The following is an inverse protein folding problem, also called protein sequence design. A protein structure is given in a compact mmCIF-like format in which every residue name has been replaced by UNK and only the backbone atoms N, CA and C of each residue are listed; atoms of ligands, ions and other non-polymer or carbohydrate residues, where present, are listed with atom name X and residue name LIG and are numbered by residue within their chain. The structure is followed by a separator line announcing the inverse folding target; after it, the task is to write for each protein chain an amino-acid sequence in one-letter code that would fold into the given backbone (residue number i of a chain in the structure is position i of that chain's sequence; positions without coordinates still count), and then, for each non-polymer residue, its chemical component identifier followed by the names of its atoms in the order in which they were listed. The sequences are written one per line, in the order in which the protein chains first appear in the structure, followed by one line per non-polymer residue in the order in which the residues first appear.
data_IF_572893577404
#
_entry.id   IF_572893577404
#
_cell.length_a   1.000
_cell.length_b   1.000
_cell.length_c   1.000
_cell.angle_alpha   90.00
_cell.angle_beta   90.00
_cell.angle_gamma   90.00
#
_symmetry.space_group_name_H-M   'P 1'
#
loop_
_entity.id
_entity.type
_entity.pdbx_description
1 polymer ?
#
# COMPACT_ATOMS: atom_id res chain seq x y z
N UNK A 1 -8.50 12.47 25.67
CA UNK A 1 -9.06 11.85 24.64
C UNK A 1 -10.01 11.88 25.00
N UNK A 2 -10.85 12.43 23.45
CA UNK A 2 -12.59 12.75 22.83
C UNK A 2 -13.47 11.45 22.45
N UNK A 3 -14.43 11.43 22.76
CA UNK A 3 -14.99 10.37 22.44
C UNK A 3 -14.75 10.20 20.47
N UNK A 4 -14.61 11.20 20.04
CA UNK A 4 -13.87 11.52 18.41
C UNK A 4 -12.77 10.53 18.24
N UNK A 5 -12.16 10.53 19.16
CA UNK A 5 -10.73 10.29 18.93
C UNK A 5 -10.42 8.62 19.21
N UNK A 6 -11.39 8.25 20.22
CA UNK A 6 -11.89 6.93 20.85
C UNK A 6 -12.80 5.85 19.55
N UNK A 7 -13.37 6.81 18.97
CA UNK A 7 -14.25 6.01 17.98
C UNK A 7 -13.43 6.03 16.50
N UNK A 8 -12.69 6.86 16.52
CA UNK A 8 -11.51 7.01 15.07
C UNK A 8 -10.42 5.76 15.96
N UNK A 9 -9.81 5.49 16.63
CA UNK A 9 -9.32 4.57 17.50
C UNK A 9 -9.56 2.89 17.45
N UNK A 10 -11.01 3.03 17.57
CA UNK A 10 -11.73 2.00 17.49
C UNK A 10 -12.23 1.54 15.94
N UNK A 11 -12.56 2.33 15.36
CA UNK A 11 -12.71 1.78 13.47
C UNK A 11 -11.59 1.47 13.52
N UNK A 12 -10.44 2.22 13.49
CA UNK A 12 -8.95 1.52 12.76
C UNK A 12 -8.16 0.49 13.54
N UNK A 13 -8.55 0.08 14.99
CA UNK A 13 -8.31 -1.14 15.19
C UNK A 13 -8.83 -2.60 14.42
N UNK A 14 -10.19 -2.15 14.54
CA UNK A 14 -10.92 -2.99 13.59
C UNK A 14 -11.18 -3.01 12.05
N UNK A 15 -10.36 -2.30 11.02
CA UNK A 15 -9.89 -2.55 10.24
C UNK A 15 -8.68 -3.20 9.87
N UNK A 16 -7.94 -2.87 10.62
CA UNK A 16 -6.79 -3.60 10.94
C UNK A 16 -6.98 -5.56 11.35
N UNK A 17 -7.59 -5.71 11.74
CA UNK A 17 -8.17 -6.93 12.75
C UNK A 17 -8.69 -8.02 11.37
N UNK A 18 -9.39 -7.23 10.70
CA UNK A 18 -9.93 -7.81 9.80
C UNK A 18 -9.46 -7.88 8.71
N UNK A 19 -8.31 -6.97 8.15
CA UNK A 19 -7.50 -7.40 6.67
C UNK A 19 -6.45 -8.67 7.04
N UNK A 20 -6.49 -8.95 5.90
CA UNK A 20 -5.79 -10.49 5.19
C UNK A 20 -4.85 -10.43 4.69
N UNK A 21 -5.25 -9.62 3.39
CA UNK A 21 -4.51 -9.53 2.38
C UNK A 21 -4.36 -8.09 2.22
N UNK A 22 -3.19 -7.87 1.22
CA UNK A 22 -2.75 -6.88 0.44
C UNK A 22 -4.19 -5.87 -0.05
N UNK A 23 -4.85 -6.57 -0.65
CA UNK A 23 -6.86 -5.97 -1.33
C UNK A 23 -7.08 -5.38 -0.18
N UNK A 24 -7.22 -6.12 0.71
CA UNK A 24 -7.96 -5.73 2.39
C UNK A 24 -7.51 -4.34 3.01
N UNK A 25 -5.98 -4.64 2.92
CA UNK A 25 -5.29 -3.31 3.61
C UNK A 25 -5.48 -1.54 2.51
N UNK A 26 -5.44 -1.98 1.11
CA UNK A 26 -5.71 -0.99 0.29
C UNK A 26 -7.03 -0.69 0.11
N UNK A 27 -7.88 -1.81 0.18
CA UNK A 27 -9.56 -0.89 0.33
C UNK A 27 -9.82 -0.61 1.34
N UNK A 28 -9.53 -0.48 2.79
CA UNK A 28 -9.52 0.38 3.90
C UNK A 28 -8.87 1.49 3.84
N UNK A 29 -7.76 1.72 3.33
CA UNK A 29 -7.50 3.03 2.82
C UNK A 29 -8.31 3.75 2.03
N UNK A 30 -8.94 3.40 1.09
CA UNK A 30 -9.73 4.22 0.03
C UNK A 30 -11.53 4.12 0.64
N UNK A 31 -11.60 2.56 1.72
CA UNK A 31 -13.19 3.04 2.16
C UNK A 31 -12.76 4.39 3.34
N UNK A 32 -11.80 4.58 3.55
CA UNK A 32 -12.02 5.73 4.65
C UNK A 32 -11.90 7.34 4.71
N UNK A 33 -11.28 7.52 3.00
CA UNK A 33 -11.46 8.44 2.24
C UNK A 33 -10.26 9.00 2.58
N UNK A 34 -9.43 8.73 3.62
CA UNK A 34 -8.16 8.73 4.02
C UNK A 34 -6.86 9.46 3.00
N UNK A 35 -7.24 9.80 2.24
CA UNK A 35 -6.09 10.68 1.02
C UNK A 35 -4.69 11.44 1.52
N UNK A 36 -4.23 11.18 1.59
CA UNK A 36 -2.76 11.93 2.40
C UNK A 36 -2.84 12.21 3.62
N UNK A 37 -3.42 11.24 4.69
CA UNK A 37 -3.27 10.97 6.14
C UNK A 37 -2.02 9.94 6.39
N UNK A 38 -1.14 10.02 7.52
CA UNK A 38 -0.38 9.30 8.18
C UNK A 38 -0.87 7.92 8.15
N UNK A 39 -2.05 7.29 8.55
CA UNK A 39 -2.94 6.15 8.67
C UNK A 39 -3.08 5.49 7.15
N UNK A 40 -3.26 6.53 6.50
CA UNK A 40 -3.51 5.83 5.06
C UNK A 40 -2.11 5.40 4.50
N UNK A 41 -1.22 6.15 4.68
CA UNK A 41 0.47 5.54 4.55
C UNK A 41 0.71 4.43 5.54
N UNK A 42 0.37 3.68 6.25
CA UNK A 42 0.32 2.84 7.38
C UNK A 42 -0.29 1.87 7.29
N UNK A 43 -1.31 1.94 6.52
CA UNK A 43 -2.12 0.90 5.18
C UNK A 43 -1.29 0.37 4.25
N UNK A 44 -0.92 1.40 3.54
CA UNK A 44 0.45 1.46 2.29
C UNK A 44 1.20 0.47 2.48
N UNK A 45 2.13 0.43 3.80
CA UNK A 45 3.26 0.30 4.42
C UNK A 45 2.73 -1.49 4.72
N UNK A 46 1.85 -1.94 5.66
CA UNK A 46 1.11 -3.00 5.36
C UNK A 46 0.84 -4.22 4.80
N UNK A 47 0.39 -3.16 3.42
CA UNK A 47 -0.21 -3.69 2.31
C UNK A 47 0.96 -4.08 1.31
N UNK A 48 2.16 -3.48 1.75
CA UNK A 48 3.67 -4.04 1.20
C UNK A 48 4.16 -5.38 1.88
N UNK A 49 4.15 -5.07 3.05
CA UNK A 49 4.74 -6.32 4.39
C UNK A 49 4.08 -7.58 4.14
N UNK A 50 2.80 -7.42 3.77
CA UNK A 50 1.39 -8.54 3.02
C UNK A 50 2.01 -9.51 1.88
N UNK A 51 3.00 -8.71 1.30
CA UNK A 51 2.74 -8.80 -0.06
C UNK A 51 4.23 -9.86 0.09
N UNK A 52 4.53 -10.60 0.56
CA UNK A 52 5.45 -11.38 0.75
C UNK A 52 5.00 -13.15 0.50
N UNK A 53 3.74 -13.15 0.17
CA UNK A 53 3.06 -14.55 -0.38
C UNK A 53 3.65 -15.16 -1.70
N UNK A 54 3.85 -16.62 -1.83
CA UNK A 54 4.94 -16.81 -2.86
C UNK A 54 3.95 -16.71 -4.32
N UNK A 55 2.68 -16.34 -4.40
CA UNK A 55 1.28 -16.63 -5.57
C UNK A 55 1.14 -15.66 -6.08
N UNK A 56 0.93 -14.45 -6.14
CA UNK A 56 0.51 -12.94 -6.56
C UNK A 56 1.47 -11.51 -6.53
N UNK A 57 2.58 -12.02 -6.39
CA UNK A 57 3.63 -10.55 -5.68
C UNK A 57 3.18 -10.16 -7.28
N UNK A 58 3.43 -10.11 -8.26
CA UNK A 58 3.16 -9.03 -9.60
C UNK A 58 2.03 -8.26 -9.67
N UNK A 59 0.87 -9.37 -9.70
CA UNK A 59 -0.34 -8.94 -9.10
C UNK A 59 -0.64 -8.01 -7.72
N UNK A 60 -0.15 -8.21 -6.97
CA UNK A 60 -0.26 -7.42 -5.98
C UNK A 60 0.55 -6.13 -6.18
N UNK A 61 1.23 -6.20 -6.61
CA UNK A 61 2.09 -5.06 -6.50
C UNK A 61 1.28 -3.90 -7.29
N UNK A 62 1.29 -4.80 -8.44
CA UNK A 62 0.28 -3.85 -9.75
C UNK A 62 -0.59 -3.21 -8.83
N UNK A 63 -1.89 -3.62 -8.50
CA UNK A 63 -2.81 -2.96 -7.32
C UNK A 63 -2.19 -2.34 -6.62
N UNK A 64 -1.37 -2.10 -5.70
CA UNK A 64 -0.77 -1.08 -4.73
C UNK A 64 -0.53 -0.21 -5.29
N UNK A 65 0.37 -0.49 -6.23
CA UNK A 65 0.79 0.75 -7.30
C UNK A 65 -0.23 1.57 -7.53
N UNK A 66 -1.17 1.02 -8.60
CA UNK A 66 -2.08 1.78 -9.19
C UNK A 66 -2.98 2.82 -7.80
N UNK A 67 -3.07 2.44 -6.85
CA UNK A 67 -4.51 3.16 -6.16
C UNK A 67 -3.33 4.03 -5.31
N UNK A 68 -2.11 3.91 -4.77
CA UNK A 68 -0.94 4.40 -4.58
C UNK A 68 -1.19 5.99 -5.38
N UNK A 69 -1.03 5.72 -6.52
CA UNK A 69 -1.19 6.88 -7.42
C UNK A 69 -2.10 7.78 -7.21
N UNK A 70 -3.49 7.54 -7.30
CA UNK A 70 -4.43 7.82 -6.66
C UNK A 70 -4.78 8.60 -5.21
N UNK A 71 -4.27 7.74 -4.26
CA UNK A 71 -3.91 8.32 -3.49
C UNK A 71 -3.13 9.30 -2.83
N UNK A 72 -2.15 9.12 -3.73
CA UNK A 72 -1.05 9.61 -3.30
C UNK A 72 -0.01 10.16 -4.34
N UNK A 73 -0.96 11.07 -5.73
CA UNK A 73 -0.05 11.03 -6.67
C UNK A 73 0.91 12.53 -6.34
N UNK A 74 0.63 13.26 -5.54
CA UNK A 74 1.37 14.46 -5.19
C UNK A 74 2.87 14.32 -4.18
N UNK A 75 2.25 13.07 -3.35
CA UNK A 75 3.68 12.83 -2.39
C UNK A 75 4.80 12.05 -3.10
N UNK A 76 5.59 12.53 -3.18
CA UNK A 76 6.77 11.62 -3.78
C UNK A 76 7.76 11.58 -3.13
N UNK A 77 7.68 11.70 -1.92
CA UNK A 77 8.73 10.60 -1.13
C UNK A 77 8.05 9.80 -0.49
N UNK A 78 6.78 9.78 -0.31
CA UNK A 78 6.49 8.70 -0.02
C UNK A 78 5.94 7.51 -0.94
N UNK A 79 5.65 7.81 -2.17
CA UNK A 79 5.61 7.24 -3.25
C UNK A 79 7.19 6.39 -3.48
N UNK A 80 8.31 7.20 -3.10
CA UNK A 80 9.47 6.62 -3.51
C UNK A 80 9.81 5.70 -2.22
N UNK A 81 8.71 5.65 -1.28
CA UNK A 81 8.98 4.89 0.25
C UNK A 81 8.66 3.97 -0.12
N UNK A 82 7.20 3.88 -0.56
CA UNK A 82 6.45 2.65 -0.92
C UNK A 82 7.02 1.12 -2.03
N UNK A 83 7.42 2.06 -3.15
CA UNK A 83 8.02 1.49 -4.30
C UNK A 83 9.45 0.76 -3.92
N UNK A 84 10.06 1.77 -3.23
CA UNK A 84 11.59 0.56 -2.46
C UNK A 84 11.08 -0.26 -1.76
N UNK A 85 9.90 -0.24 -0.71
CA UNK A 85 9.55 -1.54 0.10
C UNK A 85 9.40 -2.99 -1.03
N UNK A 86 8.40 -2.45 -1.82
CA UNK A 86 7.98 -3.39 -2.79
C UNK A 86 9.25 -4.09 -3.49
N UNK A 87 10.50 -3.61 -3.88
CA UNK A 87 11.23 -3.93 -4.68
C UNK A 87 12.54 -4.82 -3.68
N UNK A 88 12.31 -4.95 -2.31
CA UNK A 88 13.05 -5.28 -1.23
C UNK A 88 12.04 -6.18 -0.59
N UNK A 89 10.98 -7.08 -1.15
CA UNK A 89 10.29 -7.97 -0.76
C UNK A 89 11.08 -9.40 -1.29
N UNK A 90 10.82 -10.32 -0.92
CA UNK A 90 11.49 -11.79 -1.42
C UNK A 90 10.35 -11.85 -2.12
N UNK A 91 10.90 -12.06 -3.64
CA UNK A 91 10.71 -12.50 -4.87
C UNK A 91 11.67 -13.76 -5.85
N UNK A 92 10.87 -13.93 -6.84
CA UNK A 92 11.69 -14.87 -7.89
C UNK A 92 12.19 -13.88 -8.77
N UNK A 93 13.46 -14.02 -9.47
CA UNK A 93 13.73 -13.11 -10.10
C UNK A 93 12.91 -12.51 -11.57
N UNK A 94 12.26 -13.59 -12.07
CA UNK A 94 11.11 -13.19 -12.87
C UNK A 94 10.42 -11.88 -12.21
N UNK A 95 9.41 -12.26 -11.04
CA UNK A 95 8.48 -11.53 -10.45
C UNK A 95 9.57 -9.77 -10.14
N UNK A 96 10.49 -9.51 -9.76
CA UNK A 96 11.53 -8.39 -9.39
C UNK A 96 11.80 -7.89 -11.12
N UNK A 97 12.29 -8.55 -12.00
CA UNK A 97 12.07 -8.06 -13.12
C UNK A 97 10.72 -7.23 -13.86
N UNK A 98 9.58 -8.05 -13.30
CA UNK A 98 8.34 -7.47 -13.89
C UNK A 98 8.05 -6.22 -13.11
N UNK A 99 8.21 -6.18 -11.90
CA UNK A 99 8.04 -5.47 -10.65
C UNK A 99 9.10 -3.71 -10.56
N UNK A 100 9.81 -4.48 -11.44
CA UNK A 100 11.07 -3.14 -11.61
C UNK A 100 10.32 -2.06 -12.72
N UNK A 101 9.97 -3.22 -13.77
CA UNK A 101 9.42 -2.55 -15.32
C UNK A 101 8.31 -1.93 -14.73
N UNK A 102 7.25 -2.62 -13.54
CA UNK A 102 5.96 -1.27 -13.45
C UNK A 102 6.48 -0.34 -12.71
N UNK A 103 7.79 -0.52 -11.45
CA UNK A 103 7.64 1.07 -10.78
C UNK A 103 8.67 2.30 -11.78
N UNK A 104 9.26 1.42 -13.03
CA UNK A 104 10.13 1.99 -13.76
C UNK A 104 8.97 3.08 -14.72
N UNK A 105 8.31 2.42 -14.97
CA UNK A 105 6.91 2.72 -16.00
C UNK A 105 5.83 4.39 -14.87
N UNK A 106 5.99 3.59 -13.62
CA UNK A 106 5.58 4.64 -12.79
C UNK A 106 5.92 5.53 -12.20
N UNK A 107 7.21 5.91 -12.29
CA UNK A 107 8.08 6.85 -12.39
C UNK A 107 8.58 7.92 -13.36
N UNK A 108 8.42 6.81 -15.05
CA UNK A 108 8.55 7.98 -15.75
C UNK A 108 7.16 8.91 -16.11
N UNK A 109 5.97 8.94 -15.71
CA UNK A 109 4.91 9.04 -15.58
C UNK A 109 4.65 10.27 -14.91
N UNK A 110 5.11 10.33 -13.40
CA UNK A 110 5.15 11.40 -12.55
C UNK A 110 6.44 12.56 -12.20
#
# INVERSE_FOLDING_TARGET
MSEKELWQEYDELSFLAQAKSSYDYVNNANFMKYSNTEMSKDFYRQAVKVLSNPHDIVIEAKFILQNLKNDFGYESEFIKEICLQILDTEMTPYEHQEVAKMIESYSSIT
#
